data_IF_017173611732
#
_entry.id   IF_017173611732
#
_cell.length_a   1.000
_cell.length_b   1.000
_cell.length_c   1.000
_cell.angle_alpha   90.00
_cell.angle_beta   90.00
_cell.angle_gamma   90.00
#
_symmetry.space_group_name_H-M   'P 1'
#
loop_
_entity.id
_entity.type
_entity.pdbx_description
1 polymer ?
#
# COMPACT_ATOMS: atom_id res chain seq x y z
N UNK A 1 7.34 -8.66 3.86
CA UNK A 1 6.73 -10.01 4.57
C UNK A 1 5.26 -10.38 3.54
N UNK A 2 4.95 -11.37 3.94
CA UNK A 2 4.15 -11.94 3.01
C UNK A 2 2.76 -12.31 3.89
N UNK A 3 1.75 -11.57 4.34
CA UNK A 3 0.41 -12.10 4.94
C UNK A 3 -0.42 -13.03 4.59
N UNK A 4 -1.11 -13.58 5.38
CA UNK A 4 -1.62 -15.13 4.81
C UNK A 4 -3.07 -14.27 5.20
N UNK A 5 -3.31 -13.98 6.39
CA UNK A 5 -4.57 -13.61 6.69
C UNK A 5 -4.97 -12.47 6.60
N UNK A 6 -6.13 -12.53 6.44
CA UNK A 6 -6.75 -11.29 5.93
C UNK A 6 -7.32 -9.89 6.77
N UNK A 7 -6.86 -10.36 8.66
CA UNK A 7 -7.85 -9.18 9.53
C UNK A 7 -6.02 -8.58 10.02
N UNK A 8 -4.18 -9.33 9.45
CA UNK A 8 -3.45 -8.87 9.69
C UNK A 8 -3.53 -7.80 8.63
N UNK A 9 -4.09 -8.11 7.48
CA UNK A 9 -3.78 -7.21 6.83
C UNK A 9 -4.89 -6.22 6.75
N UNK A 10 -6.11 -6.35 7.42
CA UNK A 10 -6.79 -5.29 7.66
C UNK A 10 -6.34 -4.11 8.56
N UNK A 11 -5.53 -4.90 9.50
CA UNK A 11 -4.83 -4.29 10.67
C UNK A 11 -4.07 -3.32 9.91
N UNK A 12 -2.97 -3.44 9.48
CA UNK A 12 -2.35 -2.94 8.70
C UNK A 12 -2.45 -2.38 7.59
N UNK A 13 -4.08 -2.09 6.68
CA UNK A 13 -4.97 -1.19 6.44
C UNK A 13 -5.44 0.04 7.21
N UNK A 14 -5.92 -0.94 7.97
CA UNK A 14 -6.60 0.16 8.89
C UNK A 14 -5.94 1.62 9.71
N UNK A 15 -3.89 0.71 10.18
CA UNK A 15 -3.27 1.80 10.59
C UNK A 15 -2.88 2.79 9.61
N UNK A 16 -2.87 2.26 8.34
CA UNK A 16 -2.11 3.33 7.49
C UNK A 16 -3.35 4.19 6.36
N UNK A 17 -3.00 5.58 6.88
CA UNK A 17 -3.87 6.48 5.58
C UNK A 17 -3.44 6.16 4.18
N UNK A 18 -2.27 5.84 3.97
CA UNK A 18 -1.90 5.60 2.50
C UNK A 18 -1.95 4.55 2.26
N UNK A 19 -2.75 3.82 2.67
CA UNK A 19 -3.12 2.22 1.89
C UNK A 19 -4.74 2.44 2.61
N UNK A 20 -5.38 1.97 0.97
CA UNK A 20 -6.78 1.53 0.79
C UNK A 20 -7.24 0.44 -0.01
N UNK A 21 -8.19 -0.33 0.71
CA UNK A 21 -8.81 -1.78 -0.12
C UNK A 21 -9.16 -1.76 -1.53
N UNK A 22 -9.46 -2.11 -2.61
CA UNK A 22 -9.59 -2.38 -3.85
C UNK A 22 -9.95 -3.74 -4.01
N UNK A 23 -11.37 -4.06 -3.60
CA UNK A 23 -11.82 -5.05 -3.47
C UNK A 23 -11.20 -6.06 -2.81
N UNK A 24 -10.29 -6.73 -3.20
CA UNK A 24 -9.27 -8.20 -2.82
C UNK A 24 -7.65 -7.24 -2.81
N UNK A 25 -7.58 -6.39 -3.60
CA UNK A 25 -6.20 -5.76 -3.75
C UNK A 25 -5.89 -4.57 -2.86
N UNK A 26 -4.44 -4.76 -2.14
CA UNK A 26 -4.11 -3.61 -1.86
C UNK A 26 -3.56 -2.18 -1.80
N UNK A 27 -4.69 -1.19 -2.14
CA UNK A 27 -3.31 0.06 -2.98
C UNK A 27 -2.88 0.79 -2.10
N UNK A 28 -1.63 0.93 -1.84
CA UNK A 28 -0.79 2.27 -1.36
C UNK A 28 -0.77 2.97 -2.58
N UNK A 29 -1.39 4.41 -2.09
CA UNK A 29 -0.85 5.83 -2.72
C UNK A 29 -0.22 6.58 -1.58
N UNK A 30 0.72 7.14 -2.10
CA UNK A 30 1.93 7.92 -1.77
C UNK A 30 2.10 9.15 -2.59
N UNK A 31 2.23 9.97 -1.54
CA UNK A 31 2.89 11.63 -2.46
C UNK A 31 4.15 11.42 -3.21
N UNK A 32 4.71 11.53 -3.89
CA UNK A 32 6.00 11.83 -4.23
C UNK A 32 6.39 12.61 -5.92
N UNK A 33 7.28 13.18 -5.54
CA UNK A 33 7.60 13.73 -7.15
C UNK A 33 7.92 13.45 -8.56
N UNK A 34 8.61 12.17 -7.59
CA UNK A 34 9.18 10.75 -8.26
C UNK A 34 7.87 10.23 -9.31
N UNK A 35 6.76 10.51 -8.86
CA UNK A 35 5.68 10.02 -9.28
C UNK A 35 5.42 10.26 -11.30
N UNK A 36 5.92 11.52 -11.58
CA UNK A 36 6.29 12.24 -12.19
C UNK A 36 6.87 11.37 -13.29
N UNK A 37 7.60 10.70 -13.15
CA UNK A 37 8.56 9.78 -14.31
C UNK A 37 8.43 8.53 -14.17
N UNK A 38 7.62 8.17 -13.00
CA UNK A 38 7.58 6.61 -12.76
C UNK A 38 6.03 5.88 -13.46
N UNK A 39 6.26 4.52 -13.73
CA UNK A 39 5.30 3.59 -14.23
C UNK A 39 4.29 3.80 -13.66
N UNK A 40 4.34 3.84 -12.59
CA UNK A 40 3.15 3.73 -11.35
C UNK A 40 2.39 5.13 -10.97
N UNK A 41 2.86 6.09 -11.16
CA UNK A 41 2.38 7.45 -11.28
C UNK A 41 1.10 8.03 -11.72
N UNK A 42 0.56 8.16 -10.78
CA UNK A 42 -0.81 8.60 -10.98
C UNK A 42 -1.06 9.99 -10.68
N UNK A 43 -1.60 11.01 -11.47
CA UNK A 43 -1.92 12.45 -10.94
C UNK A 43 -3.04 12.55 -10.66
N UNK A 44 -3.20 12.85 -8.99
CA UNK A 44 -4.57 12.40 -8.42
C UNK A 44 -4.71 13.85 -7.60
N UNK A 45 -6.12 14.58 -7.49
CA UNK A 45 -6.16 16.14 -6.85
C UNK A 45 -5.01 16.68 -6.82
N UNK A 46 -4.35 17.31 -8.31
CA UNK A 46 -3.76 18.30 -8.39
C UNK A 46 -2.17 17.96 -8.00
N UNK A 47 -2.04 16.70 -7.66
CA UNK A 47 -0.99 15.92 -7.53
C UNK A 47 -0.40 15.05 -7.71
N UNK A 48 0.94 14.55 -7.85
CA UNK A 48 1.51 13.32 -8.41
C UNK A 48 1.75 12.50 -6.80
N UNK A 49 0.83 11.03 -7.28
CA UNK A 49 0.62 10.23 -6.39
C UNK A 49 1.75 8.78 -7.11
N UNK A 50 2.43 8.09 -6.48
CA UNK A 50 2.77 6.75 -6.87
C UNK A 50 2.04 5.64 -6.08
N UNK A 51 1.22 4.92 -7.19
CA UNK A 51 0.12 3.89 -6.52
C UNK A 51 0.45 3.11 -6.69
N UNK A 52 0.92 1.58 -5.70
CA UNK A 52 1.68 -0.04 -5.52
C UNK A 52 0.50 -0.42 -5.40
N UNK A 53 0.31 -1.24 -6.27
CA UNK A 53 -0.99 -2.56 -6.28
C UNK A 53 -0.76 -3.91 -5.26
N UNK A 54 -1.14 -4.41 -4.51
CA UNK A 54 -0.63 -5.51 -3.48
C UNK A 54 -1.77 -6.49 -4.16
N UNK A 55 -1.58 -7.84 -4.94
CA UNK A 55 -2.80 -8.72 -4.97
C UNK A 55 -2.38 -9.83 -3.76
N UNK A 56 -3.17 -10.54 -3.45
CA UNK A 56 -3.28 -12.11 -2.84
C UNK A 56 -2.93 -12.81 -4.21
N UNK A 57 -1.92 -13.22 -3.79
CA UNK A 57 -0.88 -14.53 -4.13
C UNK A 57 -1.38 -15.96 -3.87
N UNK A 58 -1.01 -16.70 -4.10
CA UNK A 58 -0.99 -18.61 -3.56
C UNK A 58 -0.95 -18.20 -2.33
N UNK A 59 0.36 -17.51 -1.84
CA UNK A 59 1.10 -17.43 -0.31
C UNK A 59 0.53 -16.39 0.45
N UNK A 60 -0.57 -15.44 0.04
CA UNK A 60 -0.71 -14.05 0.23
C UNK A 60 -0.69 -12.77 -0.40
N UNK A 61 -0.51 -11.53 0.36
CA UNK A 61 -0.07 -10.73 -0.13
C UNK A 61 1.44 -10.28 0.44
N UNK A 62 1.93 -9.89 -0.67
CA UNK A 62 3.70 -9.35 -0.50
C UNK A 62 3.65 -8.15 -0.40
N UNK A 63 3.87 -7.79 1.13
CA UNK A 63 3.97 -6.37 1.28
C UNK A 63 5.26 -6.05 2.34
N UNK A 64 6.01 -4.90 1.70
CA UNK A 64 7.03 -4.56 2.13
C UNK A 64 6.83 -4.11 4.06
N UNK A 65 7.82 -4.52 4.83
CA UNK A 65 7.56 -4.74 6.23
C UNK A 65 7.66 -3.00 6.26
N UNK A 66 8.20 -2.17 5.71
CA UNK A 66 8.24 -0.50 6.37
C UNK A 66 6.69 0.33 6.40
N UNK A 67 5.82 -0.73 5.91
CA UNK A 67 4.29 -0.50 5.55
C UNK A 67 3.42 -0.98 7.27
N UNK A 68 3.96 -2.33 7.53
CA UNK A 68 3.60 -3.05 8.62
C UNK A 68 4.04 -2.50 9.77
N UNK A 69 5.48 -1.80 9.85
CA UNK A 69 6.02 -1.53 11.02
C UNK A 69 6.17 0.32 11.16
N UNK A 70 5.17 0.70 10.21
CA UNK A 70 4.95 2.19 10.44
C UNK A 70 3.41 2.49 11.54
N UNK A 71 3.54 1.50 12.20
CA UNK A 71 2.71 1.45 13.23
C UNK A 71 3.75 0.90 14.92
N UNK A 72 4.93 1.29 14.62
CA UNK A 72 5.98 0.62 15.38
C UNK A 72 7.00 1.56 15.47
N UNK A 73 7.12 3.43 15.24
CA UNK A 73 7.38 4.10 15.95
C UNK A 73 6.86 5.06 16.62
N UNK A 74 6.90 4.90 17.78
CA UNK A 74 6.57 6.10 18.90
C UNK A 74 8.25 6.56 19.33
#
# INVERSE_FOLDING_TARGET
MIVKTLEEMEAIVSGNKGLSWDGWTVVNRYKSDKAKTSKYGVYFRGNWYISKRFEPGRDGWDIPERLVLGHAQT
#
